data_IF_110732588525
#
_entry.id   IF_110732588525
#
_cell.length_a   1.000
_cell.length_b   1.000
_cell.length_c   1.000
_cell.angle_alpha   90.00
_cell.angle_beta   90.00
_cell.angle_gamma   90.00
#
_symmetry.space_group_name_H-M   'P 1'
#
loop_
_entity.id
_entity.type
_entity.pdbx_description
1 polymer ?
#
# COMPACT_ATOMS: atom_id res chain seq x y z
N UNK A 1 -37.73 17.55 4.46
CA UNK A 1 -36.64 18.30 5.12
C UNK A 1 -35.58 18.01 4.96
N UNK A 2 -34.66 18.67 4.12
CA UNK A 2 -33.25 18.51 2.95
C UNK A 2 -31.92 19.17 3.89
N UNK A 3 -32.75 20.32 5.13
CA UNK A 3 -31.55 20.78 5.42
C UNK A 3 -30.78 20.17 6.28
N UNK A 4 -30.71 19.00 6.25
CA UNK A 4 -29.10 18.55 6.88
C UNK A 4 -28.54 18.04 6.49
N UNK A 5 -28.83 17.47 5.05
CA UNK A 5 -27.73 17.08 3.70
C UNK A 5 -26.64 18.07 3.64
N UNK A 6 -26.92 19.46 3.70
CA UNK A 6 -25.65 20.51 3.61
C UNK A 6 -24.81 20.45 4.65
N UNK A 7 -25.11 20.30 5.69
CA UNK A 7 -24.88 20.47 6.99
C UNK A 7 -23.22 19.71 7.28
N UNK A 8 -23.26 18.42 6.50
CA UNK A 8 -22.20 17.47 6.77
C UNK A 8 -21.74 17.15 5.27
N UNK A 9 -21.63 17.97 4.18
CA UNK A 9 -20.82 17.77 3.43
C UNK A 9 -21.07 19.06 2.26
N UNK A 10 -20.04 19.72 2.66
CA UNK A 10 -20.08 21.40 1.80
C UNK A 10 -19.34 21.01 0.41
N UNK A 11 -20.17 21.58 -0.27
CA UNK A 11 -20.20 21.72 -1.34
C UNK A 11 -18.08 22.34 -1.86
N UNK A 12 -17.49 20.97 -2.18
CA UNK A 12 -16.43 21.54 -3.16
C UNK A 12 -15.82 22.49 -2.58
N UNK A 13 -14.70 22.24 -1.33
CA UNK A 13 -14.23 23.80 -1.08
C UNK A 13 -12.99 24.40 -2.50
N UNK A 14 -12.67 25.87 -2.28
CA UNK A 14 -12.70 26.49 -3.41
C UNK A 14 -10.85 25.76 -3.67
N UNK A 15 -10.44 25.37 -4.45
CA UNK A 15 -9.32 24.97 -4.94
C UNK A 15 -8.45 26.33 -5.25
N UNK A 16 -7.33 26.55 -4.55
CA UNK A 16 -6.51 26.92 -4.88
C UNK A 16 -5.25 26.30 -5.59
N UNK A 17 -4.29 27.00 -6.30
CA UNK A 17 -3.10 26.50 -6.67
C UNK A 17 -1.86 27.02 -6.24
N UNK A 18 -0.87 26.49 -4.98
CA UNK A 18 -0.26 26.93 -4.27
C UNK A 18 1.41 26.47 -4.43
N UNK A 19 2.08 26.93 -5.48
CA UNK A 19 3.24 25.67 -5.70
C UNK A 19 2.96 25.12 -6.83
N UNK A 20 2.38 24.73 -7.93
CA UNK A 20 1.42 24.22 -8.45
C UNK A 20 0.85 22.61 -7.65
N UNK A 21 1.01 23.00 -6.91
CA UNK A 21 0.19 21.88 -5.80
C UNK A 21 -1.28 22.69 -5.46
N UNK A 22 -2.17 21.92 -5.95
CA UNK A 22 -3.42 22.05 -5.47
C UNK A 22 -4.00 21.60 -4.47
N UNK A 23 -4.19 22.55 -4.16
CA UNK A 23 -4.78 22.53 -2.18
C UNK A 23 -6.06 22.70 -1.66
N UNK A 24 -7.14 22.29 -0.94
CA UNK A 24 -8.37 22.44 -1.16
C UNK A 24 -8.03 23.32 0.36
N UNK A 25 -8.53 24.73 0.76
CA UNK A 25 -7.96 25.37 1.92
C UNK A 25 -9.36 25.09 2.61
N UNK A 26 -9.36 24.88 4.00
CA UNK A 26 -10.66 24.45 5.14
C UNK A 26 -11.20 26.09 5.47
N UNK A 27 -12.45 25.95 5.77
CA UNK A 27 -13.27 27.41 5.99
C UNK A 27 -12.55 28.33 6.99
N UNK A 28 -11.74 27.64 8.04
CA UNK A 28 -10.88 28.56 8.91
C UNK A 28 -10.09 29.27 8.34
N UNK A 29 -9.30 28.62 7.41
CA UNK A 29 -8.01 29.41 6.58
C UNK A 29 -8.49 30.31 5.36
N UNK A 30 -9.81 30.61 5.20
CA UNK A 30 -10.30 31.36 4.22
C UNK A 30 -10.41 33.06 4.90
N UNK A 31 -9.89 33.64 3.64
CA UNK A 31 -10.23 35.58 4.11
C UNK A 31 -11.38 35.82 4.36
N UNK A 32 -11.90 36.82 4.81
CA UNK A 32 -13.42 37.00 5.40
C UNK A 32 -14.13 37.28 3.77
N UNK A 33 -13.26 38.07 2.71
CA UNK A 33 -14.53 37.73 1.43
C UNK A 33 -14.57 36.22 0.93
N UNK A 34 -13.50 35.53 0.83
CA UNK A 34 -13.79 34.03 -0.04
C UNK A 34 -14.95 33.20 0.98
N UNK A 35 -15.15 33.75 2.55
CA UNK A 35 -16.32 33.40 3.14
C UNK A 35 -17.43 33.58 2.93
N UNK A 36 -17.91 34.79 2.65
CA UNK A 36 -19.02 35.89 2.33
C UNK A 36 -18.95 35.24 0.98
N UNK A 37 -18.18 34.91 0.03
CA UNK A 37 -18.47 34.37 -1.66
C UNK A 37 -19.02 33.02 -1.03
N UNK A 38 -18.26 32.31 -0.39
CA UNK A 38 -18.85 30.58 0.16
C UNK A 38 -20.07 30.59 0.09
N UNK A 39 -20.43 31.78 0.83
CA UNK A 39 -21.75 31.21 1.85
C UNK A 39 -23.15 31.75 0.91
N UNK A 40 -22.82 32.79 0.08
CA UNK A 40 -23.48 33.23 -1.35
C UNK A 40 -23.91 32.25 -2.24
N UNK A 41 -22.83 31.53 -2.71
CA UNK A 41 -22.73 30.09 -3.48
C UNK A 41 -23.02 29.10 -2.76
N UNK A 42 -23.49 29.15 -1.83
CA UNK A 42 -24.23 27.55 -0.39
C UNK A 42 -25.39 28.22 -1.11
N UNK A 43 -25.94 29.69 -0.53
CA UNK A 43 -27.67 30.08 -0.81
C UNK A 43 -27.62 29.99 -2.23
N UNK A 44 -26.89 30.17 -3.08
CA UNK A 44 -27.77 30.24 -4.92
C UNK A 44 -27.65 28.43 -5.00
N UNK A 45 -27.02 27.87 -4.68
CA UNK A 45 -27.04 26.31 -4.73
C UNK A 45 -28.16 25.60 -4.36
N UNK A 46 -28.52 26.26 -3.27
CA UNK A 46 -29.59 25.78 -2.40
C UNK A 46 -30.85 26.09 -3.17
N UNK A 47 -31.31 27.26 -3.29
CA UNK A 47 -32.51 28.24 -4.51
C UNK A 47 -32.18 27.24 -5.49
N UNK A 48 -31.11 27.00 -5.97
CA UNK A 48 -31.33 26.27 -7.22
C UNK A 48 -31.79 24.85 -7.06
N UNK A 49 -31.68 24.17 -6.28
CA UNK A 49 -31.79 23.09 -6.10
C UNK A 49 -33.27 22.76 -5.31
N UNK A 50 -33.78 24.13 -4.90
CA UNK A 50 -35.40 24.30 -4.32
C UNK A 50 -35.73 24.10 -5.72
N UNK A 51 -35.42 25.01 -6.91
CA UNK A 51 -36.41 25.25 -8.32
C UNK A 51 -35.96 24.20 -9.10
N UNK A 52 -35.20 23.02 -8.48
CA UNK A 52 -35.49 21.99 -9.54
C UNK A 52 -36.60 20.66 -9.21
N UNK A 53 -36.82 19.97 -10.25
CA UNK A 53 -38.00 18.61 -10.25
C UNK A 53 -37.11 18.09 -9.29
N UNK A 54 -37.97 17.57 -8.95
CA UNK A 54 -37.73 16.02 -8.06
C UNK A 54 -37.10 15.10 -8.45
N UNK A 55 -37.56 14.13 -9.51
CA UNK A 55 -37.05 13.77 -10.29
C UNK A 55 -35.40 13.87 -10.92
N UNK A 56 -35.58 14.99 -11.77
CA UNK A 56 -33.84 15.83 -11.90
C UNK A 56 -32.69 16.35 -10.88
N UNK A 57 -33.33 16.21 -9.61
CA UNK A 57 -32.17 16.35 -8.54
C UNK A 57 -32.12 14.52 -7.85
N UNK A 58 -33.12 14.01 -8.13
CA UNK A 58 -32.87 12.27 -7.76
C UNK A 58 -32.10 11.73 -9.37
N UNK A 59 -32.23 11.95 -10.29
CA UNK A 59 -31.02 11.61 -11.50
C UNK A 59 -29.69 12.17 -10.90
N UNK A 60 -29.57 13.55 -10.72
CA UNK A 60 -28.11 13.83 -10.62
C UNK A 60 -27.15 13.41 -9.02
N UNK A 61 -28.55 13.31 -8.09
CA UNK A 61 -27.72 12.40 -7.00
C UNK A 61 -27.15 10.61 -7.08
N UNK A 62 -27.74 10.27 -7.89
CA UNK A 62 -27.68 8.47 -8.78
C UNK A 62 -26.14 8.48 -9.51
N UNK A 63 -26.36 9.79 -10.16
CA UNK A 63 -25.02 9.52 -10.63
C UNK A 63 -24.11 9.86 -10.19
N UNK A 64 -24.08 11.37 -9.22
CA UNK A 64 -22.61 11.60 -8.35
C UNK A 64 -22.48 10.08 -7.16
N UNK A 65 -23.57 9.48 -7.03
CA UNK A 65 -23.87 8.55 -6.01
C UNK A 65 -22.88 7.09 -6.13
N UNK A 66 -22.91 7.05 -7.80
CA UNK A 66 -22.59 5.83 -8.56
C UNK A 66 -21.36 6.04 -8.80
N UNK A 67 -20.61 7.14 -9.50
CA UNK A 67 -19.63 7.99 -10.07
C UNK A 67 -18.96 7.50 -8.40
N UNK A 68 -19.11 8.07 -7.14
CA UNK A 68 -18.33 8.06 -5.82
C UNK A 68 -17.86 6.77 -5.55
N UNK A 69 -19.03 5.59 -5.45
CA UNK A 69 -18.92 4.07 -5.66
C UNK A 69 -17.65 3.76 -6.66
N UNK A 70 -18.30 4.10 -7.50
CA UNK A 70 -16.72 3.19 -8.65
C UNK A 70 -15.43 3.60 -8.34
N UNK A 71 -15.10 5.23 -7.93
CA UNK A 71 -14.13 5.45 -8.04
C UNK A 71 -13.36 4.76 -6.80
N UNK A 72 -14.12 4.48 -5.42
CA UNK A 72 -13.51 4.05 -4.21
C UNK A 72 -13.53 2.28 -4.69
N UNK A 73 -14.66 1.57 -5.17
CA UNK A 73 -14.54 0.11 -5.80
C UNK A 73 -12.91 -0.05 -6.45
N UNK A 74 -12.58 1.37 -7.56
CA UNK A 74 -11.27 1.23 -7.92
C UNK A 74 -10.40 1.17 -7.44
N UNK A 75 -10.58 1.96 -6.46
CA UNK A 75 -9.42 2.46 -5.32
C UNK A 75 -8.98 0.96 -4.82
N UNK A 76 -9.59 0.47 -4.01
CA UNK A 76 -10.09 -0.61 -3.15
C UNK A 76 -9.42 -1.75 -3.77
N UNK A 77 -9.79 -1.79 -5.30
CA UNK A 77 -9.60 -3.09 -6.09
C UNK A 77 -8.05 -3.39 -5.98
N UNK A 78 -7.51 -1.09 -6.67
CA UNK A 78 -6.10 -1.76 -6.73
C UNK A 78 -5.19 -1.92 -5.54
N UNK A 79 -5.35 -1.46 -4.84
CA UNK A 79 -4.86 -1.26 -3.00
C UNK A 79 -5.07 -2.73 -2.71
N UNK A 80 -5.52 -3.79 -2.92
CA UNK A 80 -6.23 -4.90 -2.77
C UNK A 80 -5.47 -6.03 -3.29
N UNK A 81 -5.30 -5.43 -4.82
CA UNK A 81 -4.42 -6.35 -5.24
C UNK A 81 -2.82 -6.00 -5.45
N UNK A 82 -2.68 -4.78 -4.84
CA UNK A 82 -1.13 -4.39 -4.50
C UNK A 82 -0.61 -4.97 -3.50
N UNK A 83 -1.18 -4.96 -2.82
CA UNK A 83 -0.95 -5.22 -1.20
C UNK A 83 -0.42 -6.83 -1.56
N UNK A 84 -1.62 -7.41 -1.71
CA UNK A 84 -1.83 -9.40 -1.64
C UNK A 84 -0.46 -9.24 -2.95
N UNK A 85 -0.47 -9.15 -3.72
CA UNK A 85 0.80 -9.20 -5.29
C UNK A 85 1.99 -8.79 -4.16
N UNK A 86 2.32 -7.87 -3.21
CA UNK A 86 3.33 -7.44 -2.73
C UNK A 86 3.97 -8.85 -1.67
N UNK A 87 2.64 -8.87 -0.86
CA UNK A 87 2.96 -9.91 0.25
C UNK A 87 3.52 -11.18 -0.70
N UNK A 88 2.98 -11.65 -1.43
CA UNK A 88 3.30 -12.79 -2.21
C UNK A 88 4.64 -12.84 -2.40
N UNK A 89 4.91 -11.99 -3.06
CA UNK A 89 6.35 -12.07 -3.84
C UNK A 89 7.24 -11.91 -2.50
N UNK A 90 6.95 -10.93 -1.58
CA UNK A 90 7.99 -10.82 -1.08
C UNK A 90 8.25 -12.45 0.03
N UNK A 91 6.89 -12.92 0.22
CA UNK A 91 7.38 -14.78 1.04
C UNK A 91 8.20 -15.36 0.00
N UNK A 92 7.68 -15.33 -1.36
CA UNK A 92 8.49 -15.83 -1.97
C UNK A 92 9.87 -15.38 -1.97
N UNK A 93 10.35 -14.60 -1.82
CA UNK A 93 11.85 -13.97 -2.13
C UNK A 93 12.26 -14.79 -0.40
N UNK A 94 11.86 -14.47 0.60
CA UNK A 94 12.19 -15.01 1.57
C UNK A 94 12.37 -16.56 1.31
N UNK A 95 11.64 -17.37 1.27
CA UNK A 95 12.06 -18.64 1.08
C UNK A 95 12.74 -19.35 0.07
N UNK A 96 12.98 -18.26 -1.11
CA UNK A 96 14.32 -18.75 -2.06
C UNK A 96 15.58 -18.67 -1.23
N UNK A 97 15.42 -17.62 -0.44
CA UNK A 97 16.79 -16.97 0.05
C UNK A 97 17.17 -18.02 1.70
N UNK A 98 16.35 -18.70 2.23
CA UNK A 98 16.30 -19.67 3.22
C UNK A 98 16.68 -20.55 2.57
N UNK A 99 16.03 -20.79 1.43
CA UNK A 99 16.43 -22.27 0.64
C UNK A 99 18.44 -22.56 0.02
N UNK A 100 18.50 -21.29 -0.35
CA UNK A 100 19.71 -20.86 -0.55
C UNK A 100 21.25 -20.92 0.41
N UNK A 101 20.40 -20.25 1.28
CA UNK A 101 21.55 -20.35 2.55
C UNK A 101 21.62 -21.60 2.92
N UNK A 102 20.53 -22.26 3.13
CA UNK A 102 20.71 -23.80 4.13
C UNK A 102 21.34 -24.55 2.48
N UNK A 103 21.42 -24.48 1.37
CA UNK A 103 21.88 -25.05 0.27
C UNK A 103 23.15 -24.54 0.15
N UNK A 104 24.13 -23.83 0.55
CA UNK A 104 25.35 -22.72 0.58
C UNK A 104 25.97 -23.25 2.08
N UNK A 105 25.47 -23.37 3.06
CA UNK A 105 25.94 -23.82 4.23
C UNK A 105 26.19 -25.52 3.82
N UNK A 106 25.37 -26.30 3.48
CA UNK A 106 25.18 -27.53 3.08
C UNK A 106 26.90 -27.82 2.10
N UNK A 107 26.78 -27.07 0.98
CA UNK A 107 28.02 -27.12 0.35
C UNK A 107 29.33 -27.08 1.48
N UNK A 108 29.78 -26.27 2.07
CA UNK A 108 30.54 -25.61 3.04
C UNK A 108 30.86 -26.89 4.06
N UNK A 109 30.04 -27.69 4.22
CA UNK A 109 29.99 -28.39 4.94
C UNK A 109 30.54 -29.92 4.05
N UNK A 110 29.93 -29.82 3.36
CA UNK A 110 30.71 -31.25 2.66
C UNK A 110 31.79 -30.92 2.60
N UNK A 111 32.50 -29.12 1.79
CA UNK A 111 33.85 -29.28 1.28
C UNK A 111 34.96 -29.72 2.67
N UNK A 112 34.21 -29.19 3.97
CA UNK A 112 35.24 -29.39 5.42
C UNK A 112 35.31 -31.01 5.30
N UNK A 113 34.23 -31.64 5.07
CA UNK A 113 34.03 -33.03 5.53
C UNK A 113 35.25 -33.97 4.58
N UNK A 114 35.18 -33.12 2.91
CA UNK A 114 36.20 -34.11 2.19
C UNK A 114 37.54 -33.42 2.42
N UNK A 115 38.06 -32.67 2.89
CA UNK A 115 39.70 -31.62 3.08
C UNK A 115 39.89 -32.64 4.28
N UNK A 116 39.16 -33.28 5.33
CA UNK A 116 39.48 -33.96 6.59
C UNK A 116 39.86 -35.42 6.05
N UNK A 117 39.32 -35.94 5.13
CA UNK A 117 39.19 -37.16 4.75
C UNK A 117 40.31 -37.00 3.67
N UNK A 118 41.10 -35.98 3.20
CA UNK A 118 42.23 -36.53 2.73
C UNK A 118 44.26 -35.94 4.02
N UNK A 119 43.49 -36.47 4.50
CA UNK A 119 44.69 -35.97 5.27
C UNK A 119 44.88 -37.49 5.52
N UNK A 120 46.06 -38.06 5.22
CA UNK A 120 46.60 -39.79 5.86
C UNK A 120 46.60 -39.52 7.30
N UNK A 121 45.60 -40.65 8.10
CA UNK A 121 46.49 -40.72 9.21
C UNK A 121 47.29 -41.50 9.07
N UNK A 122 48.65 -40.65 9.83
CA UNK A 122 49.16 -41.76 10.27
C UNK A 122 50.00 -42.71 11.53
N UNK A 123 48.97 -44.00 11.45
CA UNK A 123 49.39 -45.22 12.53
C UNK A 123 50.11 -45.43 12.41
N UNK A 124 51.20 -44.85 13.69
CA UNK A 124 52.10 -45.34 13.81
C UNK A 124 51.70 -46.98 14.37
N UNK A 125 52.41 -48.33 13.74
CA UNK A 125 52.65 -49.57 14.23
C UNK A 125 54.78 -49.81 14.90
N UNK A 126 54.22 -49.56 16.34
CA UNK A 126 55.27 -50.08 16.87
C UNK A 126 54.57 -51.74 17.08
N UNK A 127 55.55 -52.61 16.35
CA UNK A 127 55.40 -53.97 16.87
C UNK A 127 56.34 -54.39 16.21
N UNK A 128 57.11 -55.69 16.43
CA UNK A 128 57.78 -55.92 17.33
C UNK A 128 58.98 -57.12 17.21
N UNK A 129 59.72 -57.24 18.20
CA UNK A 129 60.85 -57.70 18.42
C UNK A 129 61.27 -59.20 17.60
N UNK A 130 61.73 -59.76 17.58
CA UNK A 130 62.59 -60.99 17.29
C UNK A 130 62.59 -61.79 16.18
N UNK A 131 63.96 -61.61 15.34
CA UNK A 131 64.20 -63.23 15.54
C UNK A 131 65.60 -62.74 14.70
N UNK A 132 67.04 -62.85 15.34
CA UNK A 132 68.33 -63.41 14.61
C UNK A 132 68.12 -65.32 14.69
N UNK A 133 68.58 -66.14 13.99
CA UNK A 133 70.41 -65.88 14.31
C UNK A 133 71.69 -65.61 13.53
#
# INVERSE_FOLDING_TARGET
MILESVKHDPLIWPTIEENRVIRTKKYVELSATEKIQADCDLKATNIILQGLPSDIYSLVNHHRSKFVIDVKLVKDLHTTNFDQLHAYLKQHELYANEVHLMRERSQDLLALVANHQMTPSHFNTYQSSYNNP
#
